data_IF_719291263068
#
_entry.id   IF_719291263068
#
_cell.length_a   1.000
_cell.length_b   1.000
_cell.length_c   1.000
_cell.angle_alpha   90.00
_cell.angle_beta   90.00
_cell.angle_gamma   90.00
#
_symmetry.space_group_name_H-M   'P 1'
#
loop_
_entity.id
_entity.type
_entity.pdbx_description
1 polymer ?
#
# COMPACT_ATOMS: atom_id res chain seq x y z
N UNK A 1 13.91 0.98 5.45
CA UNK A 1 13.00 0.89 5.99
C UNK A 1 12.15 -0.55 5.29
N UNK A 2 11.41 -0.82 6.61
CA UNK A 2 10.32 -2.25 6.57
C UNK A 2 9.10 -1.26 6.70
N UNK A 3 7.87 -2.13 5.87
CA UNK A 3 6.60 -2.02 6.42
C UNK A 3 5.85 -3.50 5.62
N UNK A 4 4.93 -3.99 6.79
CA UNK A 4 4.07 -5.10 6.21
C UNK A 4 2.64 -4.56 5.73
N UNK A 5 2.59 -4.56 4.56
CA UNK A 5 1.21 -3.78 3.53
C UNK A 5 0.05 -4.58 4.02
N UNK A 6 0.01 -5.81 5.03
CA UNK A 6 -1.48 -5.88 5.64
C UNK A 6 -1.82 -5.27 6.23
N UNK A 7 -0.70 -4.21 7.30
CA UNK A 7 -1.12 -3.93 8.47
C UNK A 7 -1.23 -2.01 8.30
N UNK A 8 -2.08 -1.41 8.53
CA UNK A 8 -2.16 -0.50 8.11
C UNK A 8 -1.42 1.12 8.61
N UNK A 9 -1.37 0.50 10.35
CA UNK A 9 -0.16 1.22 10.88
C UNK A 9 0.76 1.17 10.71
N UNK A 10 1.88 0.05 10.05
CA UNK A 10 2.75 0.35 9.71
C UNK A 10 2.94 0.52 8.15
N UNK A 11 2.21 0.81 7.34
CA UNK A 11 2.24 1.83 5.97
C UNK A 11 2.25 2.83 6.25
N UNK A 12 1.60 3.53 7.43
CA UNK A 12 1.50 5.15 7.72
C UNK A 12 2.81 5.68 8.41
N UNK A 13 2.84 4.84 9.26
CA UNK A 13 4.81 4.63 9.90
C UNK A 13 5.59 4.88 8.55
N UNK A 14 5.53 4.14 7.77
CA UNK A 14 6.38 3.81 6.62
C UNK A 14 6.34 5.27 5.68
N UNK A 15 5.13 5.65 5.67
CA UNK A 15 5.15 7.07 4.60
C UNK A 15 5.36 8.33 5.65
N UNK A 16 5.54 8.66 6.99
CA UNK A 16 5.82 9.65 8.07
C UNK A 16 7.69 9.36 7.81
N UNK A 17 8.62 8.01 7.78
CA UNK A 17 9.52 8.12 7.91
C UNK A 17 10.09 8.13 6.73
N UNK A 18 9.47 7.91 5.64
CA UNK A 18 9.75 8.12 4.21
C UNK A 18 9.60 10.03 4.24
N UNK A 19 8.66 10.43 4.32
CA UNK A 19 8.55 11.99 4.65
C UNK A 19 9.92 12.98 5.17
N UNK A 20 10.25 12.35 6.42
CA UNK A 20 10.51 12.79 7.77
C UNK A 20 12.15 12.84 6.97
N UNK A 21 12.79 11.70 5.88
CA UNK A 21 13.68 11.32 5.89
C UNK A 21 14.41 12.52 4.35
N UNK A 22 13.16 12.37 3.80
CA UNK A 22 13.66 12.80 2.21
C UNK A 22 12.82 13.89 2.44
N UNK A 23 12.01 14.65 2.76
CA UNK A 23 11.17 15.11 2.34
C UNK A 23 9.26 14.99 1.59
N UNK A 24 9.12 16.36 0.74
CA UNK A 24 7.95 15.69 -0.35
C UNK A 24 8.35 14.32 -1.03
N UNK A 25 6.76 13.84 -1.19
CA UNK A 25 6.77 12.25 -1.81
C UNK A 25 6.39 12.55 -3.17
N UNK A 26 6.67 12.26 -4.43
CA UNK A 26 6.07 12.77 -5.52
C UNK A 26 5.40 11.34 -5.89
N UNK A 27 6.37 10.34 -5.75
CA UNK A 27 5.55 9.12 -6.74
C UNK A 27 5.33 7.76 -5.65
N UNK A 28 4.36 7.00 -6.05
CA UNK A 28 4.36 5.93 -5.21
C UNK A 28 4.30 4.68 -6.22
N UNK A 29 4.96 3.32 -5.81
CA UNK A 29 4.86 2.08 -6.47
C UNK A 29 4.17 1.40 -5.39
N UNK A 30 3.41 0.63 -6.18
CA UNK A 30 2.73 -0.31 -5.33
C UNK A 30 3.38 -1.88 -5.97
N UNK A 31 4.54 -2.19 -5.61
CA UNK A 31 4.97 -3.37 -5.95
C UNK A 31 5.04 -4.41 -5.07
N UNK A 32 3.68 -4.58 -4.40
CA UNK A 32 3.72 -5.84 -3.05
C UNK A 32 3.24 -7.18 -3.96
N UNK A 33 3.74 -8.62 -3.35
CA UNK A 33 2.72 -9.12 -3.63
C UNK A 33 2.67 -10.05 -2.62
N UNK A 34 1.31 -10.65 -2.85
CA UNK A 34 0.96 -11.45 -1.57
C UNK A 34 1.11 -13.39 -2.03
N UNK A 35 2.08 -13.89 -1.80
CA UNK A 35 2.23 -15.25 -2.36
C UNK A 35 1.06 -16.22 -1.98
N UNK A 36 0.43 -16.11 -0.98
CA UNK A 36 -0.75 -16.65 -0.87
C UNK A 36 -2.32 -16.33 -2.19
N UNK A 37 -2.11 -15.07 -2.40
CA UNK A 37 -2.94 -15.20 -4.10
C UNK A 37 -3.01 -16.01 -4.92
N UNK A 38 -1.23 -16.14 -5.30
CA UNK A 38 -1.49 -17.13 -7.01
C UNK A 38 -0.64 -18.12 -6.33
N UNK A 39 -0.99 -19.02 -5.87
CA UNK A 39 -0.43 -20.70 -5.56
C UNK A 39 0.92 -21.02 -6.72
N UNK A 40 1.83 -21.43 -6.47
CA UNK A 40 3.08 -21.62 -7.16
C UNK A 40 2.18 -22.59 -8.16
N UNK A 41 1.89 -22.31 -9.70
CA UNK A 41 1.09 -22.86 -10.96
C UNK A 41 -0.19 -22.97 -11.24
N UNK A 42 -1.02 -22.04 -10.24
CA UNK A 42 -2.40 -21.99 -10.32
C UNK A 42 -2.64 -21.48 -11.51
N UNK A 43 -3.96 -21.75 -12.50
CA UNK A 43 -3.81 -21.61 -13.29
C UNK A 43 -5.44 -20.55 -12.95
N UNK A 44 -5.11 -19.17 -13.01
CA UNK A 44 -5.94 -17.94 -12.40
C UNK A 44 -7.33 -17.76 -12.80
N UNK A 45 -7.42 -18.31 -13.99
CA UNK A 45 -8.92 -18.91 -14.78
C UNK A 45 -9.59 -20.02 -14.49
N UNK A 46 -9.20 -20.85 -13.81
CA UNK A 46 -9.91 -22.10 -13.29
C UNK A 46 -9.72 -21.87 -11.84
N UNK A 47 -8.98 -21.22 -11.09
CA UNK A 47 -8.82 -21.50 -9.52
C UNK A 47 -9.35 -19.60 -8.76
N UNK A 48 -9.97 -18.75 -9.49
CA UNK A 48 -10.43 -17.31 -9.24
C UNK A 48 -11.88 -17.58 -9.48
N UNK A 49 -12.47 -16.89 -8.73
CA UNK A 49 -12.20 -16.36 -7.25
C UNK A 49 -11.92 -17.40 -6.03
N UNK A 50 -10.97 -16.94 -5.57
CA UNK A 50 -10.53 -18.21 -4.31
C UNK A 50 -10.45 -17.67 -2.97
N UNK A 51 -10.68 -17.96 -1.79
CA UNK A 51 -10.42 -17.26 -0.38
C UNK A 51 -9.00 -16.15 -0.31
N UNK A 52 -8.69 -17.09 -0.90
CA UNK A 52 -6.86 -16.71 -1.01
C UNK A 52 -7.05 -15.53 -1.98
N UNK A 53 -7.32 -15.62 -3.33
CA UNK A 53 -7.05 -14.85 -4.36
C UNK A 53 -7.93 -13.56 -3.32
N UNK A 54 -8.85 -13.54 -3.22
CA UNK A 54 -10.13 -12.64 -2.51
C UNK A 54 -9.13 -11.39 -1.63
N UNK A 55 -8.31 -12.48 -0.47
CA UNK A 55 -7.85 -11.85 0.14
C UNK A 55 -6.73 -11.53 0.26
N UNK A 56 -5.77 -11.87 -1.12
CA UNK A 56 -4.53 -11.01 -1.69
C UNK A 56 -4.83 -9.89 -2.20
N UNK A 57 -5.80 -10.12 -3.58
CA UNK A 57 -6.66 -8.43 -4.09
C UNK A 57 -6.78 -7.51 -2.55
N UNK A 58 -7.58 -8.01 -1.90
CA UNK A 58 -7.95 -7.38 -0.58
C UNK A 58 -6.95 -6.25 0.20
N UNK A 59 -5.82 -7.16 0.27
CA UNK A 59 -4.49 -6.45 0.72
C UNK A 59 -3.72 -5.51 -0.15
N UNK A 60 -3.68 -6.35 -1.56
CA UNK A 60 -2.59 -5.06 -1.87
C UNK A 60 -3.68 -3.81 -2.87
N UNK A 61 -4.83 -4.08 -3.23
CA UNK A 61 -5.96 -3.00 -3.31
C UNK A 61 -5.84 -2.23 -1.67
N UNK A 62 -6.36 -2.45 -0.58
CA UNK A 62 -6.20 -1.37 0.32
C UNK A 62 -4.18 -1.08 0.57
N UNK A 63 -3.86 -1.24 0.40
CA UNK A 63 -2.32 -1.13 0.52
C UNK A 63 -1.96 0.34 -0.68
N UNK A 64 -2.30 -0.35 -1.85
CA UNK A 64 -2.66 0.96 -2.36
C UNK A 64 -3.34 2.66 -1.77
N UNK A 65 -4.31 2.64 -1.40
CA UNK A 65 -5.17 2.99 -1.38
C UNK A 65 -4.72 4.11 0.08
N UNK A 66 -4.39 3.31 0.98
CA UNK A 66 -3.85 3.64 2.27
C UNK A 66 -2.63 4.49 2.49
N UNK A 67 -1.65 3.96 0.90
CA UNK A 67 -0.37 4.18 0.96
C UNK A 67 -0.65 5.90 0.44
N UNK A 68 -1.59 6.17 -0.49
CA UNK A 68 -1.90 7.12 -1.24
C UNK A 68 -2.43 8.04 -0.56
N UNK A 69 -3.66 7.59 0.33
CA UNK A 69 -3.84 8.49 1.83
C UNK A 69 -3.07 8.82 2.89
N UNK A 70 -1.81 8.69 2.93
CA UNK A 70 -1.15 8.68 4.00
C UNK A 70 0.04 9.77 3.22
N UNK A 71 0.55 9.51 1.94
CA UNK A 71 1.33 10.36 1.19
C UNK A 71 1.10 11.87 0.56
N UNK A 72 -0.51 11.33 0.63
CA UNK A 72 -1.41 13.07 0.54
C UNK A 72 -1.19 13.77 1.14
N UNK A 73 -1.15 13.51 2.61
CA UNK A 73 -1.11 14.63 3.59
C UNK A 73 1.02 15.16 3.79
N UNK A 74 1.77 14.66 2.82
CA UNK A 74 3.22 15.06 2.51
C UNK A 74 2.92 15.53 1.10
N UNK A 75 2.53 15.73 0.45
CA UNK A 75 2.51 16.42 -1.05
C UNK A 75 2.08 17.89 -0.18
N UNK A 76 3.31 19.17 -0.81
CA UNK A 76 2.85 19.92 -0.43
C UNK A 76 1.88 20.50 -1.29
N UNK A 77 0.83 20.97 -1.08
CA UNK A 77 -0.76 21.05 -1.42
C UNK A 77 -1.79 21.21 -0.57
N UNK A 78 -1.94 20.86 -0.04
CA UNK A 78 -3.08 20.11 1.02
C UNK A 78 -3.18 20.81 2.44
N UNK A 79 -3.25 22.80 2.23
CA UNK A 79 -3.08 23.25 3.54
C UNK A 79 -3.41 23.08 4.54
N UNK A 80 -2.27 23.08 5.67
CA UNK A 80 -2.56 23.76 7.00
C UNK A 80 -3.00 25.25 6.58
N UNK A 81 -4.64 25.46 6.83
CA UNK A 81 -4.91 26.88 7.05
C UNK A 81 -4.03 27.41 7.95
N UNK A 82 -3.69 28.37 8.17
CA UNK A 82 -2.79 29.13 8.81
C UNK A 82 -3.97 29.50 9.97
N UNK A 83 -3.60 29.18 11.34
CA UNK A 83 -4.04 30.41 11.63
C UNK A 83 -3.16 31.06 12.65
#
# INVERSE_FOLDING_TARGET
MRADVSRANEIEAMVERAHAEFGRIDILVNNALFRGAVGRRQQIWRTYPSPTSTAGIGILVKATFLTAKYTCRTCAGLGTAAS
#
